data_IF_640585023857
#
_entry.id   IF_640585023857
#
_cell.length_a   1.000
_cell.length_b   1.000
_cell.length_c   1.000
_cell.angle_alpha   90.00
_cell.angle_beta   90.00
_cell.angle_gamma   90.00
#
_symmetry.space_group_name_H-M   'P 1'
#
loop_
_entity.id
_entity.type
_entity.pdbx_description
1 polymer ?
#
# COMPACT_ATOMS: atom_id res chain seq x y z
N UNK A 1 15.40 0.65 -4.94
CA UNK A 1 15.00 -0.79 -3.67
C UNK A 1 13.48 -0.25 -3.71
N UNK A 2 13.66 -1.72 -5.06
CA UNK A 2 12.12 -2.13 -5.26
C UNK A 2 11.08 -2.69 -4.48
N UNK A 3 11.62 -2.71 -3.35
CA UNK A 3 11.09 -3.23 -2.02
C UNK A 3 9.83 -2.41 -1.03
N UNK A 4 10.69 -0.89 -1.61
CA UNK A 4 9.79 0.19 -1.27
C UNK A 4 8.77 0.82 -2.09
N UNK A 5 8.96 0.69 -3.41
CA UNK A 5 7.87 1.08 -4.32
C UNK A 5 8.11 0.44 -5.17
N UNK A 6 6.58 -0.77 -5.90
CA UNK A 6 6.47 -1.44 -6.87
C UNK A 6 6.95 -0.92 -8.01
N UNK A 7 7.85 -1.56 -8.63
CA UNK A 7 8.31 -1.69 -10.06
C UNK A 7 7.25 -1.68 -11.64
N UNK A 8 6.48 -0.93 -12.40
CA UNK A 8 5.78 -1.44 -13.29
C UNK A 8 6.31 -1.45 -14.52
N UNK A 9 4.94 -1.26 -15.97
CA UNK A 9 5.88 -1.47 -16.90
C UNK A 9 6.88 -0.78 -17.36
N UNK A 10 8.20 -1.41 -17.92
CA UNK A 10 9.27 -1.05 -18.50
C UNK A 10 10.63 -0.50 -17.47
N UNK A 11 10.23 -0.55 -15.75
CA UNK A 11 10.56 -0.46 -15.17
C UNK A 11 10.81 0.82 -14.08
N UNK A 12 9.26 1.29 -14.94
CA UNK A 12 8.61 2.84 -14.33
C UNK A 12 8.47 2.51 -12.83
N UNK A 13 8.98 2.99 -11.37
CA UNK A 13 8.79 3.63 -10.34
C UNK A 13 7.90 3.52 -10.07
N UNK A 14 6.41 3.75 -8.95
CA UNK A 14 5.51 3.81 -8.37
C UNK A 14 5.79 4.81 -7.11
N UNK A 15 5.48 6.25 -7.19
CA UNK A 15 5.92 6.94 -6.00
C UNK A 15 5.18 6.55 -4.40
N UNK A 16 4.77 5.23 -4.36
CA UNK A 16 4.18 4.64 -3.13
C UNK A 16 4.06 3.39 -2.88
N UNK A 17 4.21 2.73 -1.93
CA UNK A 17 4.15 1.43 -1.43
C UNK A 17 2.98 0.81 -1.68
N UNK A 18 2.71 -0.18 -2.64
CA UNK A 18 1.51 -1.34 -2.66
C UNK A 18 0.77 -1.62 -1.43
N UNK A 19 -0.19 -0.95 -1.00
CA UNK A 19 -1.12 -1.95 0.27
C UNK A 19 -1.56 -3.05 -0.23
N UNK A 20 -1.61 -3.90 1.07
CA UNK A 20 -2.65 -5.28 0.71
C UNK A 20 -3.63 -5.24 0.50
N UNK A 21 -4.13 -6.40 -0.53
CA UNK A 21 -5.46 -6.01 -1.13
C UNK A 21 -6.78 -7.22 0.31
N UNK A 22 -5.65 -7.43 1.42
CA UNK A 22 -6.28 -8.47 2.08
C UNK A 22 -7.52 -7.43 3.00
N UNK A 23 -8.52 -8.44 3.27
CA UNK A 23 -9.68 -7.21 4.22
C UNK A 23 -9.87 -5.76 3.02
N UNK A 24 -9.72 -5.78 1.83
CA UNK A 24 -9.81 -4.37 1.49
C UNK A 24 -11.25 -4.27 0.98
N UNK A 25 -12.32 -4.96 0.73
CA UNK A 25 -13.11 -5.44 0.59
C UNK A 25 -14.13 -4.69 1.40
N UNK A 26 -13.60 -4.82 2.85
CA UNK A 26 -14.25 -4.02 3.89
C UNK A 26 -14.18 -2.26 4.36
N UNK A 27 -12.90 -1.84 3.28
CA UNK A 27 -12.77 -0.68 3.27
C UNK A 27 -13.95 -0.13 2.54
N UNK A 28 -14.07 1.75 2.97
CA UNK A 28 -15.02 2.03 2.23
C UNK A 28 -14.03 3.06 1.33
N UNK A 29 -13.06 3.27 1.94
CA UNK A 29 -12.08 4.71 1.05
C UNK A 29 -10.88 3.58 0.31
N UNK A 30 -10.28 3.62 -0.37
CA UNK A 30 -9.06 3.16 -1.33
C UNK A 30 -7.90 4.26 -1.57
N UNK A 31 -7.15 3.15 -2.13
CA UNK A 31 -5.57 4.37 -2.08
C UNK A 31 -5.25 5.16 -0.97
N UNK A 32 -3.81 5.18 -0.88
CA UNK A 32 -3.11 5.97 0.02
C UNK A 32 -4.03 7.53 0.65
N UNK A 33 -4.39 8.37 -0.60
CA UNK A 33 -4.92 9.48 -0.98
C UNK A 33 -6.61 9.79 -0.39
N UNK A 34 -7.07 7.89 -0.43
CA UNK A 34 -8.47 8.05 -0.49
C UNK A 34 -9.04 8.57 -0.95
N UNK A 35 -8.45 8.51 -3.05
CA UNK A 35 -9.40 9.20 -4.04
C UNK A 35 -10.53 8.31 -4.52
N UNK A 36 -10.68 6.99 -3.96
CA UNK A 36 -11.75 6.14 -4.46
C UNK A 36 -12.33 5.81 -3.46
N UNK A 37 -13.55 5.32 -3.46
CA UNK A 37 -14.56 4.19 -2.98
C UNK A 37 -15.23 3.30 -3.08
N UNK A 38 -14.95 2.39 -4.14
CA UNK A 38 -15.41 0.80 -4.42
C UNK A 38 -14.47 0.40 -5.25
N UNK A 39 -14.47 -0.67 -5.14
CA UNK A 39 -12.99 -1.99 -5.39
C UNK A 39 -13.67 -2.23 -6.86
N UNK A 40 -14.91 -1.42 -7.40
CA UNK A 40 -15.25 -1.82 -9.09
C UNK A 40 -14.52 -0.70 -10.14
N UNK A 41 -14.66 0.66 -9.12
CA UNK A 41 -13.74 1.50 -9.96
C UNK A 41 -12.41 1.93 -9.43
N UNK A 42 -11.87 1.30 -8.37
CA UNK A 42 -10.41 1.33 -8.10
C UNK A 42 -9.55 0.37 -9.28
N UNK A 43 -10.26 -0.93 -9.54
CA UNK A 43 -9.40 -0.87 -11.21
C UNK A 43 -8.90 -0.65 -11.57
N UNK A 44 -9.53 0.33 -12.07
CA UNK A 44 -9.35 0.89 -13.46
C UNK A 44 -7.79 2.04 -13.06
N UNK A 45 -7.33 2.19 -11.92
CA UNK A 45 -6.45 3.04 -11.49
C UNK A 45 -5.23 2.50 -12.18
N UNK A 46 -5.07 1.17 -11.48
CA UNK A 46 -3.55 0.49 -11.95
C UNK A 46 -3.68 0.11 -13.24
N UNK A 47 -4.93 -0.34 -13.77
CA UNK A 47 -4.52 -1.18 -15.21
C UNK A 47 -4.35 0.20 -16.37
N UNK A 48 -5.25 1.50 -15.94
CA UNK A 48 -4.44 2.28 -16.98
C UNK A 48 -3.33 3.37 -16.73
N UNK A 49 -2.33 2.97 -15.36
CA UNK A 49 -1.80 3.76 -15.01
C UNK A 49 -0.23 3.60 -15.57
N UNK A 50 0.23 4.84 -16.27
CA UNK A 50 1.54 4.24 -17.15
C UNK A 50 2.56 4.03 -16.69
N UNK A 51 2.47 4.13 -15.14
CA UNK A 51 3.52 3.57 -14.27
C UNK A 51 3.10 2.21 -13.44
N UNK A 52 1.86 1.78 -14.12
CA UNK A 52 1.97 0.64 -13.36
C UNK A 52 1.51 -0.64 -14.52
N UNK A 53 0.32 -0.82 -14.72
CA UNK A 53 -0.14 -2.06 -16.08
C UNK A 53 -0.20 -1.52 -17.45
N UNK A 54 -0.18 0.23 -17.80
CA UNK A 54 0.25 0.76 -18.78
C UNK A 54 -0.77 0.71 -20.00
N UNK A 55 -1.71 0.09 -19.51
CA UNK A 55 -3.03 -0.21 -21.12
C UNK A 55 -3.43 0.89 -21.53
N UNK A 56 -3.53 1.26 -22.76
CA UNK A 56 -4.02 2.56 -23.26
C UNK A 56 -4.96 3.01 -23.38
N UNK A 57 -6.16 2.11 -22.50
CA UNK A 57 -7.41 2.67 -23.09
C UNK A 57 -8.18 1.55 -22.12
N UNK A 58 -9.56 1.37 -22.00
CA UNK A 58 -10.51 0.72 -21.54
C UNK A 58 -10.60 -0.71 -22.38
N UNK A 59 -10.93 0.12 -23.96
CA UNK A 59 -10.92 -0.39 -25.30
C UNK A 59 -10.20 -1.46 -25.49
N UNK A 60 -9.36 -1.48 -25.15
CA UNK A 60 -7.93 -1.74 -25.23
C UNK A 60 -7.98 -3.46 -24.87
N UNK A 61 -8.04 -3.08 -23.30
CA UNK A 61 -8.53 -4.28 -22.45
C UNK A 61 -9.28 -5.33 -22.84
N UNK A 62 -10.25 -4.53 -23.04
CA UNK A 62 -11.84 -5.37 -23.61
C UNK A 62 -11.77 -6.14 -24.41
N UNK A 63 -10.98 -5.46 -25.79
CA UNK A 63 -10.56 -6.25 -26.85
C UNK A 63 -9.64 -7.70 -26.61
N UNK A 64 -9.06 -7.30 -25.96
CA UNK A 64 -7.47 -8.11 -25.11
C UNK A 64 -8.29 -9.70 -24.67
N UNK A 65 -8.85 -9.09 -23.98
CA UNK A 65 -10.12 -9.86 -23.15
C UNK A 65 -10.73 -11.35 -24.06
N UNK A 66 -11.34 -10.37 -25.20
CA UNK A 66 -12.34 -11.19 -26.67
C UNK A 66 -11.37 -12.02 -26.90
N UNK A 67 -9.99 -11.52 -27.14
CA UNK A 67 -9.16 -12.61 -27.73
C UNK A 67 -8.58 -13.21 -27.33
N UNK A 68 -8.92 -13.86 -26.02
CA UNK A 68 -7.73 -15.00 -25.32
C UNK A 68 -8.72 -15.86 -25.02
N UNK A 69 -8.25 -17.20 -25.75
CA UNK A 69 -9.25 -18.56 -25.74
C UNK A 69 -9.76 -18.47 -24.07
N UNK A 70 -8.46 -18.32 -23.18
CA UNK A 70 -9.15 -18.59 -22.04
C UNK A 70 -10.19 -18.08 -21.35
N UNK A 71 -10.61 -16.91 -21.55
CA UNK A 71 -11.90 -16.60 -20.93
C UNK A 71 -13.19 -16.39 -22.22
N UNK A 72 -13.13 -17.30 -23.48
CA UNK A 72 -14.21 -17.91 -24.26
C UNK A 72 -15.35 -18.40 -23.26
N UNK A 73 -16.03 -17.34 -23.36
CA UNK A 73 -17.67 -17.50 -22.16
C UNK A 73 -17.85 -17.91 -21.28
N UNK A 74 -16.12 -16.96 -20.63
CA UNK A 74 -16.42 -17.26 -19.08
C UNK A 74 -17.18 -15.60 -18.38
N UNK A 75 -16.74 -14.39 -19.37
CA UNK A 75 -17.45 -13.34 -18.66
C UNK A 75 -19.24 -13.60 -19.48
N UNK A 76 -19.71 -14.07 -20.27
CA UNK A 76 -21.02 -14.25 -20.85
C UNK A 76 -21.48 -15.49 -19.72
N UNK A 77 -21.05 -16.45 -19.09
CA UNK A 77 -21.30 -17.61 -18.21
C UNK A 77 -21.85 -17.08 -17.21
N UNK A 78 -20.69 -15.99 -16.42
CA UNK A 78 -20.86 -14.71 -14.84
C UNK A 78 -22.08 -14.08 -15.01
N UNK A 79 -22.09 -13.51 -16.25
CA UNK A 79 -22.94 -11.99 -16.03
C UNK A 79 -24.10 -11.99 -17.09
N UNK A 80 -24.44 -12.82 -17.88
CA UNK A 80 -25.41 -13.22 -19.16
C UNK A 80 -24.98 -11.88 -19.80
N UNK A 81 -23.48 -11.42 -20.38
CA UNK A 81 -22.95 -10.23 -21.17
C UNK A 81 -21.66 -10.23 -21.29
N UNK A 82 -21.07 -10.19 -22.46
CA UNK A 82 -19.22 -10.25 -22.41
C UNK A 82 -18.58 -9.07 -21.69
N UNK A 83 -17.47 -9.25 -21.77
CA UNK A 83 -16.40 -8.43 -21.23
C UNK A 83 -16.56 -7.03 -21.62
N UNK A 84 -16.59 -6.04 -20.44
CA UNK A 84 -17.28 -4.55 -20.58
C UNK A 84 -16.32 -3.57 -19.39
N UNK A 85 -16.60 -2.38 -19.25
CA UNK A 85 -16.00 -1.96 -18.45
C UNK A 85 -16.62 -2.61 -17.17
N UNK A 86 -17.99 -2.69 -16.87
CA UNK A 86 -18.97 -2.90 -15.93
C UNK A 86 -18.53 -4.34 -14.93
N UNK A 87 -18.57 -5.35 -16.49
CA UNK A 87 -18.29 -6.89 -16.29
C UNK A 87 -17.25 -6.53 -15.56
N UNK A 88 -15.87 -6.20 -16.07
CA UNK A 88 -14.23 -6.33 -15.81
C UNK A 88 -14.45 -5.78 -14.35
N UNK A 89 -14.88 -4.79 -14.17
CA UNK A 89 -14.69 -4.14 -12.52
C UNK A 89 -15.26 -4.95 -11.74
N UNK A 90 -16.63 -6.04 -12.07
CA UNK A 90 -17.16 -6.69 -10.88
C UNK A 90 -16.31 -7.77 -11.12
N UNK A 91 -15.83 -8.29 -12.27
CA UNK A 91 -14.72 -9.55 -11.71
C UNK A 91 -13.91 -9.53 -10.71
N UNK A 92 -12.95 -7.99 -11.11
CA UNK A 92 -11.95 -8.27 -9.84
C UNK A 92 -12.21 -7.52 -8.74
N UNK A 93 -13.79 -6.86 -8.10
CA UNK A 93 -14.18 -6.40 -6.92
C UNK A 93 -14.49 -7.56 -6.00
N UNK A 94 -15.78 -9.26 -7.85
CA UNK A 94 -15.62 -10.36 -6.76
C UNK A 94 -14.71 -10.90 -6.03
N UNK A 95 -13.52 -11.22 -7.10
CA UNK A 95 -11.98 -11.88 -6.28
C UNK A 95 -11.76 -11.21 -5.22
N UNK A 96 -12.08 -9.76 -5.07
CA UNK A 96 -11.35 -9.09 -3.74
C UNK A 96 -12.57 -9.34 -2.56
N UNK A 97 -13.39 -9.32 -2.88
CA UNK A 97 -14.77 -9.96 -1.74
C UNK A 97 -14.15 -11.14 -1.32
N UNK A 98 -13.56 -11.91 -2.01
CA UNK A 98 -12.91 -12.96 -1.62
C UNK A 98 -11.60 -13.52 -0.16
N UNK A 99 -10.56 -12.46 -0.39
CA UNK A 99 -9.63 -11.75 0.26
C UNK A 99 -9.83 -12.00 1.83
N UNK A 100 -10.33 -12.71 2.66
CA UNK A 100 -10.80 -12.18 3.64
C UNK A 100 -9.76 -12.79 4.83
N UNK A 101 -8.99 -12.12 5.30
CA UNK A 101 -8.51 -12.59 6.09
C UNK A 101 -8.71 -12.10 7.75
N UNK A 102 -8.91 -13.52 8.48
CA UNK A 102 -9.49 -13.15 9.39
C UNK A 102 -8.79 -14.39 10.92
N UNK A 103 -9.50 -14.81 12.14
CA UNK A 103 -8.99 -15.64 12.81
C UNK A 103 -8.24 -15.79 13.65
N UNK A 104 -7.03 -14.23 13.50
CA UNK A 104 -5.81 -14.01 13.98
C UNK A 104 -5.77 -14.28 15.27
N UNK A 105 -4.48 -14.43 15.97
CA UNK A 105 -4.61 -14.26 17.49
C UNK A 105 -5.19 -13.37 18.25
N UNK A 106 -5.21 -12.34 17.55
CA UNK A 106 -5.98 -11.45 18.18
C UNK A 106 -7.36 -11.73 18.06
N UNK A 107 -7.74 -12.03 17.21
CA UNK A 107 -9.20 -12.16 17.05
C UNK A 107 -9.59 -13.27 18.13
N UNK A 108 -9.37 -14.33 18.44
CA UNK A 108 -9.35 -15.66 19.00
C UNK A 108 -9.47 -15.29 20.76
N UNK A 109 -8.29 -13.91 20.88
CA UNK A 109 -7.86 -13.75 22.06
C UNK A 109 -9.26 -12.52 22.44
N UNK A 110 -9.81 -11.56 22.18
CA UNK A 110 -10.53 -10.23 22.18
C UNK A 110 -11.48 -11.16 21.70
N UNK A 111 -12.49 -11.52 20.83
CA UNK A 111 -13.77 -11.77 20.41
C UNK A 111 -14.27 -12.98 20.92
N UNK A 112 -12.95 -13.88 20.80
CA UNK A 112 -13.39 -15.32 20.59
C UNK A 112 -13.64 -15.51 22.44
N UNK A 113 -12.58 -14.70 23.08
CA UNK A 113 -12.34 -15.46 24.52
C UNK A 113 -11.15 -16.04 24.74
N UNK A 114 -10.55 -16.59 23.94
CA UNK A 114 -9.49 -17.95 23.98
C UNK A 114 -8.24 -16.72 24.70
N UNK A 115 -8.18 -17.12 26.31
CA UNK A 115 -7.30 -16.09 27.03
C UNK A 115 -5.79 -16.22 26.69
N UNK A 116 -5.77 -17.80 26.04
CA UNK A 116 -3.89 -17.77 26.02
C UNK A 116 -3.89 -17.69 24.26
N UNK A 117 -4.73 -17.48 23.75
CA UNK A 117 -4.23 -17.08 22.38
C UNK A 117 -2.97 -15.96 21.81
N UNK A 118 -2.63 -15.07 22.24
CA UNK A 118 -1.74 -13.91 22.82
C UNK A 118 -0.61 -14.24 23.37
N UNK A 119 0.52 -13.97 23.96
CA UNK A 119 1.68 -13.91 25.31
C UNK A 119 0.62 -12.41 25.90
N UNK A 120 1.55 -12.92 27.30
CA UNK A 120 1.41 -11.79 28.58
C UNK A 120 1.90 -10.36 27.85
N UNK A 121 3.42 -10.53 27.08
CA UNK A 121 4.22 -9.75 26.25
C UNK A 121 2.83 -8.56 25.14
N UNK A 122 1.80 -9.36 24.22
CA UNK A 122 1.21 -8.59 23.24
C UNK A 122 0.21 -8.26 24.12
N UNK A 123 -0.18 -8.57 25.06
CA UNK A 123 -1.51 -7.90 26.17
C UNK A 123 -1.43 -6.79 27.16
N UNK A 124 0.32 -6.38 26.73
CA UNK A 124 0.62 -5.50 27.74
C UNK A 124 0.47 -4.75 26.30
N UNK A 125 1.02 -4.40 25.65
CA UNK A 125 1.36 -4.23 24.56
C UNK A 125 -0.24 -3.65 23.60
N UNK A 126 -1.39 -4.03 23.58
CA UNK A 126 -2.37 -4.13 23.55
C UNK A 126 -3.06 -2.67 24.36
N UNK A 127 -2.96 -2.88 25.86
CA UNK A 127 -2.79 -1.88 26.84
C UNK A 127 -2.46 -0.63 26.63
N UNK A 128 -1.57 -0.72 26.02
CA UNK A 128 -0.42 0.55 25.74
C UNK A 128 -0.87 1.40 23.91
N UNK A 129 -1.40 0.44 23.16
CA UNK A 129 -2.19 0.58 21.98
C UNK A 129 -3.40 1.30 22.28
N UNK A 130 -3.92 0.87 23.39
CA UNK A 130 -5.21 1.60 23.80
C UNK A 130 -5.42 2.58 24.74
N UNK A 131 -4.35 2.97 25.86
CA UNK A 131 -4.37 3.89 26.72
C UNK A 131 -2.95 4.64 25.98
N UNK A 132 -1.90 4.61 26.84
CA UNK A 132 -1.20 5.14 26.96
C UNK A 132 0.03 5.98 25.09
N UNK A 133 0.08 4.73 24.64
CA UNK A 133 0.40 5.51 23.09
C UNK A 133 -0.99 5.61 22.46
N UNK A 134 -1.61 5.64 22.51
CA UNK A 134 -2.91 6.49 21.95
C UNK A 134 -3.82 6.23 20.67
N UNK A 135 -2.48 4.78 20.09
CA UNK A 135 -2.93 4.27 18.59
C UNK A 135 -4.25 4.14 17.96
N UNK A 136 -5.25 3.37 19.48
CA UNK A 136 -6.63 3.85 18.91
C UNK A 136 -7.39 4.72 18.57
N UNK A 137 -6.96 6.14 18.72
CA UNK A 137 -7.06 7.21 18.30
C UNK A 137 -7.78 7.13 16.94
N UNK A 138 -6.79 6.72 15.49
CA UNK A 138 -7.22 6.34 14.85
C UNK A 138 -7.52 4.71 14.12
N UNK A 139 -6.25 4.14 14.53
CA UNK A 139 -6.69 2.25 14.79
C UNK A 139 -7.77 1.98 15.66
N UNK A 140 -8.67 2.23 15.15
CA UNK A 140 -10.63 1.77 15.94
C UNK A 140 -10.44 0.33 15.82
N UNK A 141 -11.09 -0.17 16.98
CA UNK A 141 -11.32 -1.33 17.24
C UNK A 141 -12.97 -1.06 17.40
N UNK A 142 -14.09 -2.32 16.48
CA UNK A 142 -15.44 -2.37 16.54
C UNK A 142 -15.99 -2.95 17.68
N UNK A 143 -16.85 -3.25 17.60
CA UNK A 143 -17.92 -4.42 18.59
C UNK A 143 -17.45 -5.52 18.10
N UNK A 144 -18.22 -6.04 17.08
CA UNK A 144 -17.89 -7.11 16.20
C UNK A 144 -16.58 -7.57 15.34
N UNK A 145 -15.84 -6.35 15.05
CA UNK A 145 -14.66 -6.57 14.40
C UNK A 145 -13.96 -5.14 14.14
N UNK A 146 -12.27 -5.74 14.32
CA UNK A 146 -11.61 -4.44 13.94
C UNK A 146 -10.35 -4.77 12.32
N UNK A 147 -10.90 -3.53 12.10
CA UNK A 147 -10.19 -3.49 10.92
C UNK A 147 -8.61 -2.67 11.68
N UNK A 148 -8.67 -1.72 12.59
CA UNK A 148 -7.62 -0.83 13.30
C UNK A 148 -7.52 0.22 12.15
N UNK A 149 -8.59 0.28 11.55
CA UNK A 149 -8.37 2.13 10.96
C UNK A 149 -9.56 2.70 11.02
N UNK A 150 -10.07 4.29 10.97
CA UNK A 150 -10.86 5.40 10.86
C UNK A 150 -10.69 5.73 9.76
N UNK A 151 -10.48 4.78 8.82
CA UNK A 151 -10.32 5.37 7.72
C UNK A 151 -9.88 7.03 7.00
N UNK A 152 -9.40 7.64 8.05
CA UNK A 152 -9.39 8.98 8.32
C UNK A 152 -7.68 9.98 7.30
N UNK A 153 -8.01 10.95 6.76
CA UNK A 153 -6.84 11.05 6.32
C UNK A 153 -6.24 12.27 7.35
N UNK A 154 -4.30 11.96 7.52
CA UNK A 154 -3.92 12.14 8.52
C UNK A 154 -2.33 12.80 8.10
N UNK A 155 -1.88 13.79 8.70
CA UNK A 155 -0.18 14.30 7.86
C UNK A 155 0.46 13.55 9.56
N UNK A 156 1.37 12.99 9.06
CA UNK A 156 2.16 12.37 10.38
C UNK A 156 3.86 12.94 9.89
N UNK A 157 3.83 13.52 8.87
CA UNK A 157 5.34 14.25 8.49
C UNK A 157 6.47 13.65 7.37
N UNK A 158 5.77 11.91 7.10
CA UNK A 158 6.32 11.27 6.07
C UNK A 158 6.29 12.10 4.93
N UNK A 159 5.30 12.18 4.41
CA UNK A 159 4.74 13.03 3.04
C UNK A 159 6.01 14.23 2.88
N UNK A 160 5.56 15.20 4.18
CA UNK A 160 6.05 16.57 3.77
C UNK A 160 7.62 16.62 4.35
N UNK A 161 8.55 15.08 5.27
CA UNK A 161 9.64 15.20 5.16
C UNK A 161 10.24 14.56 3.69
N UNK A 162 9.61 13.97 3.05
CA UNK A 162 9.84 13.75 1.47
C UNK A 162 9.82 14.81 0.34
N UNK A 163 8.47 15.29 0.70
CA UNK A 163 8.63 16.65 -0.01
C UNK A 163 9.64 17.96 0.28
N UNK A 164 10.23 17.70 1.28
CA UNK A 164 11.30 18.76 1.57
C UNK A 164 12.46 18.43 1.43
N UNK A 165 12.97 17.11 0.87
CA UNK A 165 14.21 16.48 0.69
C UNK A 165 15.13 17.08 -0.30
N UNK A 166 16.25 17.47 -0.19
CA UNK A 166 16.90 18.19 -1.35
C UNK A 166 18.18 16.80 -1.41
N UNK A 167 17.99 16.37 -2.70
CA UNK A 167 19.35 15.73 -2.75
C UNK A 167 20.47 15.57 -2.48
N UNK A 168 21.60 15.20 -1.45
CA UNK A 168 22.65 15.56 -1.61
C UNK A 168 23.82 15.51 -2.94
N UNK A 169 24.51 16.67 -2.86
CA UNK A 169 25.50 16.44 -4.65
C UNK A 169 26.23 15.59 -4.74
N UNK A 170 26.25 14.76 -3.77
CA UNK A 170 26.87 13.01 -4.04
C UNK A 170 26.09 12.17 -3.65
N UNK A 171 25.69 11.31 -4.57
CA UNK A 171 25.09 9.99 -3.51
C UNK A 171 25.00 9.09 -3.95
N UNK A 172 25.33 7.57 -3.02
CA UNK A 172 26.09 6.67 -3.15
C UNK A 172 25.01 5.80 -3.97
N UNK A 173 24.81 5.03 -4.88
CA UNK A 173 24.17 4.01 -5.58
C UNK A 173 24.61 2.76 -6.21
N UNK A 174 24.00 1.69 -5.44
CA UNK A 174 24.36 0.22 -5.37
C UNK A 174 23.83 0.17 -6.76
N UNK A 175 25.05 -0.76 -7.61
CA UNK A 175 24.88 -0.57 -8.92
C UNK A 175 24.30 -2.58 -9.25
N UNK A 176 25.46 -3.15 -8.49
CA UNK A 176 24.87 -4.59 -8.02
C UNK A 176 25.79 -5.34 -6.72
N UNK A 177 25.17 -5.95 -5.78
CA UNK A 177 25.54 -6.31 -4.69
C UNK A 177 27.28 -6.47 -4.60
N UNK A 178 27.28 -5.84 -3.90
CA UNK A 178 28.97 -5.16 -3.59
C UNK A 178 29.90 -4.20 -3.97
N UNK A 179 28.75 -3.36 -4.94
CA UNK A 179 29.59 -2.73 -5.59
C UNK A 179 29.16 -1.26 -5.72
N UNK A 180 29.28 0.10 -5.10
CA UNK A 180 29.05 0.99 -4.62
C UNK A 180 29.40 2.07 -5.23
N UNK A 181 28.96 3.27 -6.80
CA UNK A 181 29.29 3.85 -7.25
C UNK A 181 29.12 5.45 -6.47
N UNK A 182 29.71 6.60 -5.95
CA UNK A 182 28.87 8.03 -5.81
C UNK A 182 28.81 9.05 -6.97
N UNK A 183 26.95 8.93 -7.30
CA UNK A 183 26.99 9.89 -8.44
C UNK A 183 26.98 11.37 -8.20
N UNK A 184 27.36 11.66 -9.16
CA UNK A 184 26.81 13.53 -8.87
C UNK A 184 25.89 13.74 -9.64
N UNK A 185 24.58 14.05 -8.23
CA UNK A 185 23.46 14.42 -8.87
C UNK A 185 22.85 15.75 -9.57
N UNK A 186 23.94 16.62 -10.14
CA UNK A 186 24.07 17.68 -11.43
C UNK A 186 24.08 16.68 -12.51
N UNK A 187 24.67 15.58 -12.87
CA UNK A 187 25.29 14.71 -13.64
C UNK A 187 22.83 14.62 -14.38
N UNK A 188 22.41 14.18 -13.67
CA UNK A 188 20.65 13.65 -13.96
C UNK A 188 19.56 14.69 -13.33
N UNK A 189 20.12 15.89 -12.37
CA UNK A 189 18.90 16.61 -11.77
C UNK A 189 17.56 17.47 -12.80
N UNK A 190 18.43 17.93 -13.92
CA UNK A 190 18.15 19.00 -15.08
C UNK A 190 17.68 17.78 -16.18
N UNK A 191 18.35 16.86 -16.00
CA UNK A 191 18.08 16.28 -17.78
C UNK A 191 16.92 15.40 -17.47
N UNK A 192 16.22 15.78 -18.72
CA UNK A 192 14.39 15.15 -18.73
C UNK A 192 14.40 13.85 -18.94
N UNK A 193 15.51 13.12 -19.14
CA UNK A 193 15.76 12.05 -19.48
C UNK A 193 15.89 10.92 -17.81
N UNK A 194 16.12 11.72 -16.84
CA UNK A 194 16.16 11.03 -15.50
C UNK A 194 14.75 11.22 -15.00
N UNK A 195 13.56 12.49 -15.22
CA UNK A 195 12.98 13.00 -14.60
C UNK A 195 12.09 12.22 -13.81
N UNK A 196 12.15 11.27 -14.66
CA UNK A 196 10.78 9.81 -13.70
C UNK A 196 11.51 9.19 -12.86
N UNK A 197 13.14 9.19 -12.67
CA UNK A 197 14.21 8.55 -11.84
C UNK A 197 14.17 9.51 -10.34
N UNK A 198 14.02 10.95 -10.18
CA UNK A 198 14.04 11.80 -9.24
C UNK A 198 12.58 11.78 -8.68
N UNK A 199 12.61 11.18 -7.17
CA UNK A 199 11.11 10.88 -6.25
C UNK A 199 10.65 12.14 -6.91
N UNK A 200 9.13 11.68 -7.21
CA UNK A 200 8.32 12.80 -7.16
C UNK A 200 7.57 13.30 -5.91
N UNK A 201 7.56 14.56 -5.76
CA UNK A 201 7.05 15.16 -4.58
C UNK A 201 5.50 14.52 -4.15
N UNK A 202 4.99 13.74 -3.62
CA UNK A 202 3.82 13.26 -3.29
C UNK A 202 3.00 14.06 -2.22
N UNK A 203 2.54 14.97 -2.38
CA UNK A 203 1.30 16.04 -2.18
C UNK A 203 0.57 15.29 -1.32
N UNK A 204 0.17 14.01 -1.03
CA UNK A 204 -1.21 13.16 -0.28
C UNK A 204 -2.43 13.96 -1.00
N UNK A 205 -3.35 13.44 -0.55
CA UNK A 205 -4.76 14.20 -0.48
C UNK A 205 -5.02 15.41 -1.20
N UNK A 206 -4.13 16.49 -1.03
CA UNK A 206 -3.81 17.77 -1.97
C UNK A 206 -4.28 17.35 -3.79
N UNK A 207 -3.56 16.16 -4.08
CA UNK A 207 -3.56 15.94 -5.46
C UNK A 207 -4.80 15.37 -5.81
N UNK A 208 -5.88 15.12 -4.82
CA UNK A 208 -7.48 14.95 -5.23
C UNK A 208 -8.08 16.36 -4.80
N UNK A 209 -8.04 17.00 -3.50
CA UNK A 209 -8.67 18.39 -3.58
C UNK A 209 -8.68 19.57 -3.83
N UNK A 210 -7.09 19.46 -3.81
CA UNK A 210 -6.16 20.96 -4.31
C UNK A 210 -6.26 22.13 -3.19
N UNK A 211 -6.81 21.54 -2.33
CA UNK A 211 -6.90 22.06 -0.49
C UNK A 211 -5.27 22.19 0.24
N UNK A 212 -4.55 23.45 -0.20
CA UNK A 212 -3.62 23.40 0.39
C UNK A 212 -3.58 23.02 1.91
N UNK A 213 -4.84 22.48 2.91
CA UNK A 213 -4.47 22.28 4.10
C UNK A 213 -4.88 20.84 4.36
N UNK A 214 -4.68 20.10 3.04
CA UNK A 214 -4.95 18.59 2.65
C UNK A 214 -3.25 18.30 2.21
N UNK A 215 -2.52 19.15 2.16
CA UNK A 215 -1.07 19.18 2.04
C UNK A 215 -0.23 17.54 2.95
N UNK A 216 0.00 16.29 2.01
CA UNK A 216 0.86 14.87 3.18
C UNK A 216 -0.14 14.45 3.87
N UNK A 217 -1.54 14.09 3.79
CA UNK A 217 -2.82 13.83 4.72
C UNK A 217 -2.73 11.94 3.33
N UNK A 218 -2.48 11.31 4.55
CA UNK A 218 -2.46 9.96 4.19
C UNK A 218 -3.65 9.51 4.91
N UNK A 219 -4.50 8.52 3.73
CA UNK A 219 -5.46 7.61 4.65
C UNK A 219 -5.13 6.53 6.28
N UNK A 220 -5.24 6.56 7.33
CA UNK A 220 -5.29 5.81 8.43
C UNK A 220 -4.94 4.15 7.37
N UNK A 221 -4.08 3.51 7.36
CA UNK A 221 -3.77 2.27 7.08
C UNK A 221 -4.53 1.19 7.93
N UNK A 222 -4.79 0.26 7.58
CA UNK A 222 -5.62 -1.42 7.99
C UNK A 222 -4.39 -1.57 9.35
N UNK A 223 -4.05 -1.95 10.38
CA UNK A 223 -3.38 -3.39 10.44
C UNK A 223 -3.48 -4.36 10.66
N UNK A 224 -4.47 -4.98 10.15
CA UNK A 224 -4.65 -6.46 9.73
C UNK A 224 -3.54 -6.77 8.52
N UNK A 225 -2.58 -8.14 9.42
CA UNK A 225 -1.68 -8.64 8.80
C UNK A 225 -0.66 -7.18 8.61
N UNK A 226 -0.34 -6.58 9.23
CA UNK A 226 0.48 -5.51 9.54
C UNK A 226 2.20 -6.39 9.45
N UNK A 227 2.52 -6.96 10.19
CA UNK A 227 3.62 -8.11 10.52
C UNK A 227 4.00 -8.33 9.13
N UNK A 228 3.56 -8.96 8.03
CA UNK A 228 4.01 -9.39 6.19
C UNK A 228 3.69 -8.51 5.34
N UNK A 229 3.26 -7.19 5.82
CA UNK A 229 3.21 -6.07 4.72
C UNK A 229 4.19 -4.97 4.78
N UNK A 230 5.39 -5.27 5.11
CA UNK A 230 6.62 -3.88 5.50
C UNK A 230 7.22 -4.20 3.45
N UNK A 231 7.87 -3.27 3.47
CA UNK A 231 8.37 -2.24 4.07
C UNK A 231 6.98 -0.73 4.78
N UNK A 232 6.64 0.47 5.45
CA UNK A 232 6.01 0.27 6.19
C UNK A 232 5.74 2.09 5.74
N UNK A 233 4.55 2.65 5.81
CA UNK A 233 3.90 4.21 5.55
C UNK A 233 3.60 4.11 3.63
N UNK A 234 3.11 5.00 3.24
CA UNK A 234 2.55 5.44 1.89
C UNK A 234 3.57 4.97 1.41
N UNK A 235 4.90 5.48 1.46
CA UNK A 235 6.11 5.15 0.54
C UNK A 235 7.00 4.54 1.18
N UNK A 236 6.87 3.40 1.86
CA UNK A 236 7.82 1.92 2.39
C UNK A 236 9.07 2.83 3.10
N UNK A 237 9.51 3.73 3.54
CA UNK A 237 9.88 4.62 3.91
C UNK A 237 10.79 3.55 5.45
N UNK A 238 10.17 3.02 5.91
CA UNK A 238 10.26 2.21 7.18
C UNK A 238 10.56 0.38 7.05
N UNK A 239 11.38 -0.04 7.20
CA UNK A 239 11.70 -1.30 7.06
C UNK A 239 11.25 -1.90 7.68
N UNK A 240 10.72 -2.56 9.29
CA UNK A 240 10.20 -3.13 10.38
C UNK A 240 9.27 -2.14 11.28
N UNK A 241 7.94 -3.11 11.75
CA UNK A 241 7.48 -2.48 13.07
C UNK A 241 7.75 -2.01 13.95
N UNK A 242 9.30 -1.91 14.37
CA UNK A 242 9.81 -1.19 15.42
C UNK A 242 10.24 0.30 15.07
N UNK A 243 10.89 0.27 13.38
CA UNK A 243 11.03 1.68 13.13
C UNK A 243 9.44 2.21 12.85
N UNK A 244 8.46 1.84 12.84
CA UNK A 244 6.62 2.37 13.10
C UNK A 244 6.88 2.89 14.34
N UNK A 245 6.98 1.99 15.65
CA UNK A 245 6.59 2.82 16.65
C UNK A 245 7.15 3.39 16.50
N UNK A 246 8.90 3.49 16.69
CA UNK A 246 9.76 4.51 17.17
C UNK A 246 9.11 6.07 16.59
N UNK A 247 8.96 5.62 15.51
CA UNK A 247 8.70 7.03 14.61
C UNK A 247 7.48 7.68 15.40
N UNK A 248 6.49 7.43 15.78
CA UNK A 248 5.16 7.63 16.00
C UNK A 248 5.55 8.09 17.69
N UNK A 249 6.22 7.48 18.37
CA UNK A 249 7.07 7.30 19.57
C UNK A 249 7.78 9.23 19.99
N UNK A 250 8.18 9.03 19.06
CA UNK A 250 9.01 10.90 18.48
C UNK A 250 7.76 11.64 18.03
N UNK A 251 6.56 11.55 17.56
CA UNK A 251 5.49 12.36 17.31
C UNK A 251 5.33 12.58 16.17
N UNK A 252 5.66 11.64 15.21
CA UNK A 252 5.48 11.93 13.76
C UNK A 252 6.84 13.10 12.93
N UNK A 253 7.07 14.06 12.08
CA UNK A 253 7.76 14.59 11.69
C UNK A 253 7.66 16.46 11.76
N UNK A 254 8.20 16.81 12.53
CA UNK A 254 7.36 18.33 13.25
C UNK A 254 8.59 19.40 11.67
N UNK A 255 9.63 19.12 11.58
CA UNK A 255 10.48 19.45 10.81
C UNK A 255 11.31 19.15 9.95
N UNK A 256 12.16 19.68 9.37
CA UNK A 256 12.66 19.31 8.06
C UNK A 256 13.72 20.16 7.52
N UNK A 257 14.92 19.64 8.23
CA UNK A 257 16.29 21.27 7.51
C UNK A 257 15.17 22.29 8.57
N UNK A 258 15.35 23.79 7.57
CA UNK A 258 14.58 24.89 8.16
C UNK A 258 13.39 24.89 8.12
N UNK A 259 12.41 23.99 7.30
CA UNK A 259 11.10 24.10 7.23
C UNK A 259 10.15 23.16 7.99
N UNK A 260 9.09 23.83 8.92
CA UNK A 260 8.32 23.61 10.19
C UNK A 260 7.13 22.97 8.94
N UNK A 261 6.79 21.76 9.75
CA UNK A 261 5.08 21.02 9.09
C UNK A 261 3.91 22.07 9.75
N UNK A 262 3.70 22.84 8.95
CA UNK A 262 2.39 23.29 9.95
C UNK A 262 1.33 23.07 9.90
N UNK A 263 1.21 21.80 9.01
CA UNK A 263 -0.33 20.95 8.47
C UNK A 263 0.00 19.38 9.17
N UNK A 264 1.18 19.40 10.23
CA UNK A 264 0.87 18.27 10.98
C UNK A 264 0.12 18.09 11.73
N UNK A 265 -0.80 16.85 11.45
CA UNK A 265 -1.99 16.11 12.22
C UNK A 265 -1.56 16.41 14.06
N UNK A 266 -2.90 17.06 14.69
CA UNK A 266 -2.88 17.47 16.67
C UNK A 266 -2.73 16.34 16.97
N UNK A 267 -3.11 14.90 16.55
CA UNK A 267 -2.57 13.74 17.22
C UNK A 267 -1.53 13.35 17.09
N UNK A 268 -0.08 14.31 16.58
CA UNK A 268 0.80 13.98 16.29
C UNK A 268 1.63 14.77 17.68
N UNK A 269 2.03 13.53 18.51
CA UNK A 269 3.26 14.24 19.70
C UNK A 269 3.66 13.16 20.16
N UNK A 270 4.94 13.14 20.82
CA UNK A 270 5.86 12.66 21.53
C UNK A 270 5.04 11.29 22.87
N UNK A 271 5.43 10.06 22.71
CA UNK A 271 4.38 9.11 23.38
C UNK A 271 4.95 8.89 24.62
N UNK A 272 6.30 8.96 24.70
CA UNK A 272 7.58 8.68 25.92
C UNK A 272 7.52 7.27 26.31
N UNK A 273 7.35 6.50 25.62
CA UNK A 273 7.63 5.12 25.51
C UNK A 273 9.09 4.45 25.74
N UNK A 274 8.97 3.80 26.32
CA UNK A 274 10.26 2.95 26.78
C UNK A 274 10.84 2.47 25.54
N UNK A 275 11.74 1.67 25.34
CA UNK A 275 11.89 0.33 24.78
C UNK A 275 11.14 -0.71 24.53
N UNK A 276 10.88 -1.08 25.88
CA UNK A 276 9.97 -2.64 26.33
C UNK A 276 8.66 -2.13 26.06
N UNK A 277 8.26 -1.02 26.42
CA UNK A 277 6.59 -0.39 25.96
C UNK A 277 6.88 -0.53 24.36
N UNK A 278 7.54 -0.10 23.32
CA UNK A 278 7.54 -0.14 22.01
C UNK A 278 7.88 -1.85 21.84
N UNK A 279 8.38 -2.41 22.33
CA UNK A 279 8.47 -3.98 22.05
C UNK A 279 7.16 -4.82 22.08
N UNK A 280 6.46 -4.34 23.35
CA UNK A 280 5.46 -4.63 23.45
C UNK A 280 4.03 -4.65 22.65
N UNK A 281 4.36 -3.68 22.26
CA UNK A 281 3.15 -2.83 20.87
C UNK A 281 3.59 -3.07 19.79
N UNK A 282 4.59 -3.85 19.39
CA UNK A 282 4.92 -4.62 18.40
C UNK A 282 4.90 -5.86 18.30
N UNK A 283 4.72 -6.63 19.55
CA UNK A 283 4.84 -8.35 20.19
C UNK A 283 2.82 -8.08 19.70
N UNK A 284 1.94 -7.15 20.00
CA UNK A 284 0.62 -6.92 19.85
C UNK A 284 0.19 -6.80 18.70
N UNK A 285 1.02 -6.04 17.63
CA UNK A 285 0.60 -5.86 16.36
C UNK A 285 0.91 -7.28 15.31
N UNK A 286 2.03 -8.24 15.82
CA UNK A 286 2.23 -9.50 15.14
C UNK A 286 0.50 -11.00 15.39
N UNK A 287 0.14 -9.96 16.56
CA UNK A 287 -1.09 -10.63 16.63
C UNK A 287 -2.38 -10.52 16.01
N UNK A 288 -2.36 -9.47 14.62
CA UNK A 288 -3.04 -9.22 14.01
C UNK A 288 -2.72 -9.57 12.84
N UNK A 289 -2.15 -10.77 12.18
CA UNK A 289 -2.16 -11.75 10.98
C UNK A 289 -3.00 -12.53 11.11
N UNK A 290 -3.80 -12.79 10.01
CA UNK A 290 -5.03 -14.00 9.95
C UNK A 290 -4.68 -15.05 9.86
N UNK A 291 -5.23 -16.16 10.40
CA UNK A 291 -4.71 -17.24 10.42
C UNK A 291 -4.55 -17.94 9.42
N UNK A 292 -5.70 -17.86 8.01
CA UNK A 292 -6.01 -18.44 7.14
C UNK A 292 -5.20 -17.75 5.63
N UNK A 293 -3.96 -16.70 6.48
CA UNK A 293 -3.36 -16.07 5.08
C UNK A 293 -2.69 -16.88 4.15
N UNK A 294 -2.49 -17.94 4.67
CA UNK A 294 -1.44 -18.84 3.79
C UNK A 294 -1.83 -19.37 2.60
N UNK A 295 -3.23 -20.02 3.09
CA UNK A 295 -4.39 -20.18 2.47
C UNK A 295 -5.10 -19.89 1.37
N UNK A 296 -5.03 -18.53 1.63
CA UNK A 296 -5.39 -17.62 0.33
C UNK A 296 -4.27 -17.12 -0.72
N UNK A 297 -3.20 -16.88 0.12
CA UNK A 297 -1.95 -16.42 -0.80
C UNK A 297 -1.49 -18.15 -1.62
N UNK A 298 -1.65 -19.26 -1.05
CA UNK A 298 -1.77 -20.42 -1.62
C UNK A 298 -2.64 -20.46 -3.04
N UNK A 299 -4.10 -20.07 -2.60
CA UNK A 299 -4.85 -20.43 -3.66
C UNK A 299 -4.37 -19.43 -4.79
N UNK A 300 -4.20 -18.58 -4.67
CA UNK A 300 -4.16 -17.27 -5.37
C UNK A 300 -2.66 -17.83 -6.59
N UNK A 301 -1.86 -18.61 -5.72
CA UNK A 301 -0.82 -19.00 -6.74
C UNK A 301 -1.06 -20.22 -7.40
N UNK A 302 -2.27 -21.37 -7.09
CA UNK A 302 -2.87 -21.94 -7.63
C UNK A 302 -3.77 -21.89 -8.93
N UNK A 303 -4.36 -20.53 -9.26
CA UNK A 303 -4.52 -20.27 -10.21
C UNK A 303 -3.95 -19.89 -11.77
N UNK A 304 -4.45 -21.07 -12.15
CA UNK A 304 -3.68 -21.37 -13.84
C UNK A 304 -3.39 -19.51 -14.33
N UNK A 305 -2.12 -19.41 -14.72
CA UNK A 305 -1.67 -18.59 -15.17
C UNK A 305 -1.79 -18.42 -17.26
N UNK A 306 -2.73 -17.93 -17.63
CA UNK A 306 -3.13 -18.32 -19.19
C UNK A 306 -1.52 -18.13 -19.58
N UNK A 307 -0.85 -19.34 -20.18
CA UNK A 307 0.03 -19.84 -20.88
C UNK A 307 0.96 -18.40 -21.60
N UNK A 308 1.32 -17.44 -21.54
CA UNK A 308 2.25 -16.56 -22.13
C UNK A 308 2.96 -18.18 -23.69
N UNK A 309 1.71 -17.83 -24.22
CA UNK A 309 2.33 -18.35 -25.51
C UNK A 309 2.46 -17.65 -26.52
N UNK A 310 4.10 -17.96 -27.42
CA UNK A 310 4.87 -17.14 -27.94
C UNK A 310 3.43 -17.03 -29.58
N UNK A 311 2.71 -17.90 -29.35
CA UNK A 311 1.71 -17.16 -30.11
C UNK A 311 0.22 -16.60 -29.83
N UNK A 312 0.49 -15.83 -28.15
CA UNK A 312 -0.62 -14.88 -27.97
C UNK A 312 -0.39 -13.64 -28.95
N UNK A 313 -1.46 -13.26 -29.36
CA UNK A 313 -1.48 -12.10 -30.65
C UNK A 313 -1.38 -10.81 -29.47
N UNK A 314 -1.12 -10.60 -28.00
CA UNK A 314 -0.70 -9.30 -27.56
C UNK A 314 0.94 -9.72 -26.87
N UNK A 315 1.67 -10.79 -27.23
CA UNK A 315 3.08 -10.76 -27.30
C UNK A 315 3.86 -9.81 -27.58
N UNK A 316 4.56 -9.21 -26.58
CA UNK A 316 5.04 -7.49 -26.86
C UNK A 316 6.00 -7.53 -27.88
N UNK A 317 6.85 -8.12 -28.65
CA UNK A 317 7.79 -8.34 -29.39
C UNK A 317 7.52 -8.28 -31.11
N UNK A 318 6.00 -8.65 -31.31
CA UNK A 318 5.53 -8.93 -32.86
C UNK A 318 4.75 -8.20 -33.25
N UNK A 319 3.84 -7.35 -32.53
CA UNK A 319 2.54 -6.02 -32.75
C UNK A 319 3.92 -4.69 -31.77
N UNK A 320 4.49 -4.36 -32.35
CA UNK A 320 4.77 -2.82 -32.66
C UNK A 320 3.78 -2.54 -33.18
N UNK A 321 3.53 -1.04 -32.54
CA UNK A 321 3.08 -0.09 -33.17
C UNK A 321 3.79 0.49 -33.95
N UNK A 322 3.34 0.23 -35.73
CA UNK A 322 4.13 0.81 -36.56
C UNK A 322 3.02 2.62 -36.07
N UNK A 323 4.28 3.72 -35.44
CA UNK A 323 3.67 4.94 -35.40
C UNK A 323 4.63 5.59 -36.60
#
# INVERSE_FOLDING_TARGET
NELATAVGTEGRSNKRNAPTILNSALLTRLFHDGREHSLENQVWGPLLSHKEMANPAPGYLIKKIKNMPDYDNLFEEAYNTGPSIDTISKAFAAYQYTLLSGNSDFDRWYYGGERNAISNSAKKGFKLFTGKAACITCHVIGDDYALFTDEKLHNTGMGFKASMHVEPPMKKVTLVPGLTIDIDTSSYRDNVAFKDEIAPNDLGLYTVTQDPYDRWKFRTASLRNVEITGPYMHNGALQNLKDVVEFYNKGGIKESGKMKNEMLSPLMFPLNLSENEMNNIVDFLKTLTGSNVNELILDAKAAPIGEISLNDPNWFHENKPKY
#
